data_IF_648761358492
#
_entry.id   IF_648761358492
#
_cell.length_a   1.000
_cell.length_b   1.000
_cell.length_c   1.000
_cell.angle_alpha   90.00
_cell.angle_beta   90.00
_cell.angle_gamma   90.00
#
_symmetry.space_group_name_H-M   'P 1'
#
loop_
_entity.id
_entity.type
_entity.pdbx_description
1 polymer ?
#
# COMPACT_ATOMS: atom_id res chain seq x y z
N UNK A 1 12.72 -20.60 -39.86
CA UNK A 1 12.88 -20.42 -38.05
C UNK A 1 13.36 -18.95 -37.74
N UNK A 2 12.80 -17.91 -37.53
CA UNK A 2 11.41 -18.18 -36.57
C UNK A 2 11.09 -16.20 -35.87
N UNK A 3 10.26 -15.48 -36.61
CA UNK A 3 10.33 -14.02 -35.68
C UNK A 3 9.53 -14.41 -34.82
N UNK A 4 8.54 -15.09 -35.02
CA UNK A 4 8.10 -15.51 -33.51
C UNK A 4 9.20 -16.10 -32.65
N UNK A 5 10.04 -16.94 -32.80
CA UNK A 5 10.96 -17.17 -31.43
C UNK A 5 12.25 -15.86 -30.78
N UNK A 6 12.96 -15.19 -31.79
CA UNK A 6 12.70 -13.52 -31.96
C UNK A 6 12.27 -12.75 -31.05
N UNK A 7 10.68 -12.62 -31.03
CA UNK A 7 10.06 -12.12 -30.60
C UNK A 7 10.03 -12.64 -29.28
N UNK A 8 9.75 -13.95 -28.66
CA UNK A 8 9.64 -14.79 -27.43
C UNK A 8 11.06 -14.62 -26.75
N UNK A 9 12.44 -14.14 -27.57
CA UNK A 9 13.79 -13.95 -27.15
C UNK A 9 13.56 -12.59 -26.67
N UNK A 10 13.00 -11.70 -27.30
CA UNK A 10 13.17 -10.17 -27.08
C UNK A 10 12.47 -10.13 -25.95
N UNK A 11 11.48 -10.47 -25.71
CA UNK A 11 10.88 -10.29 -24.97
C UNK A 11 11.40 -10.69 -23.45
N UNK A 12 12.28 -11.80 -23.10
CA UNK A 12 12.20 -12.63 -22.40
C UNK A 12 14.08 -11.59 -22.04
N UNK A 13 14.55 -11.71 -22.76
CA UNK A 13 15.49 -10.38 -22.77
C UNK A 13 15.47 -8.88 -22.21
N UNK A 14 14.39 -8.24 -22.65
CA UNK A 14 13.37 -7.50 -22.01
C UNK A 14 13.82 -7.90 -20.35
N UNK A 15 12.96 -8.76 -20.39
CA UNK A 15 12.95 -9.22 -18.58
C UNK A 15 14.44 -9.06 -18.06
N UNK A 16 15.17 -10.23 -18.70
CA UNK A 16 16.40 -10.09 -18.18
C UNK A 16 17.32 -8.50 -17.76
N UNK A 17 17.05 -7.86 -18.77
CA UNK A 17 17.81 -6.49 -18.82
C UNK A 17 17.17 -5.39 -17.71
N UNK A 18 15.97 -5.75 -17.89
CA UNK A 18 15.45 -4.70 -16.78
C UNK A 18 15.36 -5.65 -15.16
N UNK A 19 15.93 -6.93 -14.86
CA UNK A 19 16.31 -7.24 -13.68
C UNK A 19 17.78 -6.93 -13.30
N UNK A 20 18.47 -6.51 -14.51
CA UNK A 20 20.53 -5.85 -14.64
C UNK A 20 19.98 -4.65 -14.17
N UNK A 21 19.37 -3.96 -14.72
CA UNK A 21 18.89 -2.56 -14.58
C UNK A 21 18.70 -1.94 -13.17
N UNK A 22 17.70 -3.10 -12.83
CA UNK A 22 17.60 -2.61 -11.33
C UNK A 22 18.15 -3.12 -10.24
N UNK A 23 18.96 -4.28 -10.32
CA UNK A 23 19.96 -4.73 -9.58
C UNK A 23 21.26 -3.35 -9.74
N UNK A 24 21.16 -3.45 -10.81
CA UNK A 24 22.76 -1.68 -10.67
C UNK A 24 22.32 -0.80 -10.45
N UNK A 25 20.87 0.08 -9.98
CA UNK A 25 20.60 1.04 -9.66
C UNK A 25 19.63 0.69 -8.43
N UNK A 26 20.52 1.16 -7.55
CA UNK A 26 19.81 1.84 -5.73
C UNK A 26 18.93 2.24 -5.82
N UNK A 27 18.62 3.48 -6.47
CA UNK A 27 17.56 4.13 -6.37
C UNK A 27 15.99 2.97 -7.08
N UNK A 28 16.44 2.44 -8.15
CA UNK A 28 15.25 1.52 -8.23
C UNK A 28 14.76 0.05 -7.46
N UNK A 29 16.09 -0.17 -6.80
CA UNK A 29 15.70 -1.02 -5.91
C UNK A 29 15.07 -0.75 -4.69
N UNK A 30 15.45 0.66 -4.10
CA UNK A 30 14.38 1.16 -3.07
C UNK A 30 12.97 1.76 -3.38
N UNK A 31 12.61 2.01 -4.88
CA UNK A 31 11.21 2.03 -4.96
C UNK A 31 10.88 0.66 -5.04
N UNK A 32 11.54 -0.39 -5.74
CA UNK A 32 10.30 -1.52 -6.17
C UNK A 32 10.54 -2.14 -4.39
N UNK A 33 11.02 -1.84 -3.24
CA UNK A 33 11.27 -2.42 -1.90
C UNK A 33 9.75 -2.21 -1.91
N UNK A 34 9.83 -0.38 -1.80
CA UNK A 34 8.78 0.22 -0.76
C UNK A 34 7.73 -0.07 -1.87
N UNK A 35 7.14 -0.03 -2.96
CA UNK A 35 6.39 -0.50 -4.13
C UNK A 35 5.67 -1.96 -3.31
N UNK A 36 6.75 -2.93 -2.96
CA UNK A 36 6.37 -3.77 -2.78
C UNK A 36 5.91 -4.17 -1.47
N UNK A 37 6.29 -3.11 -0.44
CA UNK A 37 5.53 -2.99 0.97
C UNK A 37 4.10 -2.24 1.09
N UNK A 38 4.24 -1.73 0.06
CA UNK A 38 2.90 -0.36 -0.03
C UNK A 38 1.74 -1.44 -1.08
N UNK A 39 2.10 -2.71 -1.42
CA UNK A 39 1.15 -3.43 -2.34
C UNK A 39 0.78 -4.65 -0.99
N UNK A 40 1.65 -5.03 -0.16
CA UNK A 40 1.09 -6.37 0.58
C UNK A 40 0.65 -4.96 1.74
N UNK A 41 1.21 -4.41 2.51
CA UNK A 41 0.57 -3.68 3.35
C UNK A 41 -1.05 -3.28 2.73
N UNK A 42 -1.28 -2.62 1.53
CA UNK A 42 -2.84 -2.36 0.91
C UNK A 42 -3.77 -3.62 0.90
N UNK A 43 -3.14 -4.90 0.78
CA UNK A 43 -3.65 -6.24 0.63
C UNK A 43 -3.97 -6.78 2.30
N UNK A 44 -3.42 -6.55 3.07
CA UNK A 44 -3.32 -6.84 4.80
C UNK A 44 -4.76 -5.77 4.98
N UNK A 45 -4.76 -4.21 4.54
CA UNK A 45 -6.28 -3.89 4.69
C UNK A 45 -7.09 -4.30 4.10
N UNK A 46 -7.65 -4.84 3.67
CA UNK A 46 -8.49 -5.57 2.90
C UNK A 46 -8.91 -7.17 3.39
N UNK A 47 -7.82 -7.90 3.61
CA UNK A 47 -8.05 -9.03 4.07
C UNK A 47 -7.97 -9.59 5.17
N UNK A 48 -7.78 -8.31 6.31
CA UNK A 48 -8.12 -8.27 7.85
C UNK A 48 -9.15 -8.35 8.28
N UNK A 49 -10.20 -9.43 8.87
CA UNK A 49 -11.22 -10.04 9.37
C UNK A 49 -11.35 -8.84 10.64
N UNK A 50 -10.37 -8.53 11.83
CA UNK A 50 -10.46 -7.57 12.55
C UNK A 50 -10.33 -5.96 11.95
N UNK A 51 -11.26 -5.02 12.06
CA UNK A 51 -11.34 -4.00 11.35
C UNK A 51 -10.46 -3.20 12.00
N UNK A 52 -10.09 -3.17 13.48
CA UNK A 52 -8.61 -1.98 14.26
C UNK A 52 -7.51 -2.82 13.66
N UNK A 53 -6.76 -3.85 13.17
CA UNK A 53 -5.83 -4.09 12.34
C UNK A 53 -6.18 -3.86 10.84
N UNK A 54 -7.20 -4.06 10.59
CA UNK A 54 -7.15 -2.59 8.99
C UNK A 54 -6.92 -1.74 9.27
N UNK A 55 -7.31 -1.08 10.08
CA UNK A 55 -6.70 0.23 10.31
C UNK A 55 -5.36 0.98 10.25
N UNK A 56 -4.47 0.13 11.11
CA UNK A 56 -3.34 0.14 11.28
C UNK A 56 -2.24 0.05 9.96
N UNK A 57 -2.78 -1.01 9.19
CA UNK A 57 -2.65 -1.30 8.26
C UNK A 57 -2.71 -0.22 6.65
N UNK A 58 -3.98 0.49 6.65
CA UNK A 58 -4.18 1.72 6.16
C UNK A 58 -3.16 2.97 6.60
N UNK A 59 -2.64 3.23 7.78
CA UNK A 59 -1.97 3.94 8.18
C UNK A 59 -0.85 3.79 7.80
N UNK A 60 -0.21 2.26 7.63
CA UNK A 60 0.92 2.34 6.85
C UNK A 60 1.15 2.46 5.25
N UNK A 61 0.22 2.01 4.86
CA UNK A 61 0.07 2.40 3.58
C UNK A 61 -0.11 3.60 3.23
N UNK A 62 -0.24 4.78 3.97
CA UNK A 62 -0.27 5.99 3.91
C UNK A 62 1.21 6.76 4.13
N UNK A 63 1.55 5.91 5.42
CA UNK A 63 3.15 6.29 5.28
C UNK A 63 4.36 5.95 4.03
N UNK A 64 3.73 4.83 3.34
CA UNK A 64 4.63 4.47 2.37
C UNK A 64 4.67 5.59 1.38
N UNK A 65 2.82 5.95 1.17
CA UNK A 65 2.63 7.25 -0.38
C UNK A 65 3.59 8.22 0.66
N UNK A 66 3.68 8.79 1.58
CA UNK A 66 4.66 9.47 2.50
C UNK A 66 5.80 9.48 1.80
N UNK A 67 6.72 8.28 2.09
CA UNK A 67 7.83 8.24 1.79
C UNK A 67 7.91 8.32 0.56
N UNK A 68 7.00 7.92 -0.92
CA UNK A 68 6.92 8.21 -2.08
C UNK A 68 7.05 9.57 -2.60
N UNK A 69 6.67 10.46 -2.03
CA UNK A 69 6.49 11.49 -2.19
C UNK A 69 7.89 12.22 -1.94
N UNK A 70 8.23 11.81 -0.77
CA UNK A 70 9.81 11.91 -0.74
C UNK A 70 11.01 11.79 -1.90
N UNK A 71 10.68 10.57 -1.94
CA UNK A 71 11.46 9.28 -3.15
C UNK A 71 11.35 10.36 -4.22
N UNK A 72 10.43 11.14 -4.97
CA UNK A 72 9.91 11.85 -6.08
C UNK A 72 10.26 13.84 -6.03
N UNK A 73 11.23 14.02 -5.04
CA UNK A 73 11.71 14.90 -4.74
C UNK A 73 10.36 16.04 -4.54
N UNK A 74 9.38 15.63 -4.01
CA UNK A 74 7.90 16.06 -3.62
C UNK A 74 7.47 16.47 -2.20
N UNK A 75 8.81 17.14 -1.39
CA UNK A 75 9.03 17.27 -0.26
C UNK A 75 7.55 17.91 0.31
N UNK A 76 6.75 18.86 0.12
CA UNK A 76 5.82 19.86 0.33
C UNK A 76 4.29 18.97 0.44
N UNK A 77 4.21 18.14 -0.52
CA UNK A 77 3.23 16.69 -0.42
C UNK A 77 3.37 15.88 0.41
N UNK A 78 4.52 15.55 0.52
CA UNK A 78 5.46 14.01 1.26
C UNK A 78 4.85 14.87 2.90
N UNK A 79 4.89 16.03 3.47
CA UNK A 79 4.79 16.48 4.39
C UNK A 79 3.48 16.54 4.61
N UNK A 80 2.86 17.14 3.93
CA UNK A 80 0.96 17.21 4.01
C UNK A 80 0.92 16.03 4.14
N UNK A 81 0.92 14.73 3.51
CA UNK A 81 0.75 13.26 3.06
C UNK A 81 0.79 12.45 4.81
N UNK A 82 1.79 12.86 5.91
CA UNK A 82 2.20 12.84 6.75
C UNK A 82 1.26 13.09 7.66
N UNK A 83 0.93 14.50 7.79
CA UNK A 83 0.05 15.44 8.75
C UNK A 83 -1.33 15.14 8.67
N UNK A 84 -1.50 14.90 7.24
CA UNK A 84 -3.01 15.39 7.10
C UNK A 84 -4.09 13.43 6.80
N UNK A 85 -3.28 12.62 6.31
CA UNK A 85 -3.26 11.32 6.12
C UNK A 85 -2.95 10.10 7.18
N UNK A 86 -1.78 10.09 7.51
CA UNK A 86 -1.21 9.25 8.53
C UNK A 86 -1.87 10.15 9.85
N UNK A 87 -1.38 10.98 9.81
CA UNK A 87 -2.24 11.43 11.46
C UNK A 87 -3.68 11.84 11.52
N UNK A 88 -3.80 13.08 10.88
CA UNK A 88 -5.65 13.28 11.18
C UNK A 88 -6.94 12.32 10.33
N UNK A 89 -6.38 12.25 9.47
CA UNK A 89 -7.27 11.01 8.73
C UNK A 89 -7.36 9.67 9.25
N UNK A 90 -6.01 9.08 9.11
CA UNK A 90 -6.18 7.14 9.94
C UNK A 90 -7.11 7.39 10.83
N UNK A 91 -6.38 8.34 12.10
CA UNK A 91 -7.00 8.16 13.61
C UNK A 91 -8.58 8.81 12.95
N UNK A 92 -9.06 9.39 12.77
CA UNK A 92 -10.57 9.71 12.54
C UNK A 92 -11.26 8.31 11.90
N UNK A 93 -10.65 7.39 10.90
CA UNK A 93 -11.43 6.41 10.18
C UNK A 93 -11.16 5.60 11.10
N UNK A 94 -10.02 5.35 11.87
CA UNK A 94 -9.81 4.20 12.89
C UNK A 94 -11.15 4.60 14.02
N UNK A 95 -10.99 5.75 14.63
CA UNK A 95 -12.30 5.94 15.65
C UNK A 95 -13.57 5.92 14.80
N UNK A 96 -14.12 5.68 13.63
CA UNK A 96 -15.19 6.40 12.96
C UNK A 96 -15.32 4.33 12.57
N UNK A 97 -14.42 3.56 12.21
CA UNK A 97 -14.87 2.38 12.06
C UNK A 97 -14.91 1.45 13.87
N UNK A 98 -14.44 1.74 14.19
CA UNK A 98 -14.47 1.46 16.05
C UNK A 98 -15.45 1.42 16.35
N UNK A 99 -16.28 2.49 16.60
CA UNK A 99 -17.55 3.45 16.81
C UNK A 99 -18.70 2.70 16.00
N UNK A 100 -18.68 2.52 14.63
CA UNK A 100 -19.45 1.74 14.23
C UNK A 100 -20.08 0.52 14.32
N UNK A 101 -18.83 0.00 14.58
CA UNK A 101 -18.54 -2.00 14.95
C UNK A 101 -19.37 -2.27 16.50
N UNK A 102 -19.13 -0.98 17.39
CA UNK A 102 -20.38 -1.33 18.26
C UNK A 102 -21.77 -0.98 18.53
N UNK A 103 -22.05 -0.15 17.39
CA UNK A 103 -23.08 0.03 17.23
C UNK A 103 -24.61 -0.84 16.64
N UNK A 104 -23.13 -1.98 15.86
CA UNK A 104 -24.05 -2.96 15.24
C UNK A 104 -24.13 -4.48 16.08
N UNK A 105 -23.19 -4.29 17.45
CA UNK A 105 -23.54 -5.68 18.48
C UNK A 105 -24.38 -5.22 19.02
N UNK A 106 -24.62 -4.26 19.33
CA UNK A 106 -25.74 -3.49 20.92
C UNK A 106 -27.16 -4.01 20.20
N UNK A 107 -27.15 -3.83 19.01
CA UNK A 107 -28.72 -3.95 18.13
C UNK A 107 -28.93 -5.27 17.76
N UNK A 108 -28.17 -6.53 17.92
CA UNK A 108 -28.44 -7.75 17.56
C UNK A 108 -29.33 -8.42 19.29
N UNK A 109 -28.58 -7.76 20.07
CA UNK A 109 -28.61 -8.24 21.53
C UNK A 109 -30.47 -7.87 21.80
N UNK A 110 -30.75 -6.84 21.65
CA UNK A 110 -32.48 -6.18 22.17
C UNK A 110 -33.08 -6.71 20.81
N UNK A 111 -33.18 -7.30 19.74
CA UNK A 111 -33.99 -8.23 18.97
C UNK A 111 -34.32 -9.52 19.30
N UNK A 112 -33.38 -10.20 20.04
CA UNK A 112 -33.99 -11.58 20.57
C UNK A 112 -34.77 -11.81 22.06
N UNK A 113 -34.86 -10.50 22.13
CA UNK A 113 -35.47 -10.61 23.07
C UNK A 113 -37.45 -10.17 22.93
#
# INVERSE_FOLDING_TARGET
MGVIWDFIVDIWNGVIDFGSYAIENLDLVAFLILAAITILAALYVVHDKEVMHSAFYLALVFLCVGLFYFFLEAEFLGVIQMLVYVGAITILFAFSVMLTRRYIVTKEDDSDE
#
